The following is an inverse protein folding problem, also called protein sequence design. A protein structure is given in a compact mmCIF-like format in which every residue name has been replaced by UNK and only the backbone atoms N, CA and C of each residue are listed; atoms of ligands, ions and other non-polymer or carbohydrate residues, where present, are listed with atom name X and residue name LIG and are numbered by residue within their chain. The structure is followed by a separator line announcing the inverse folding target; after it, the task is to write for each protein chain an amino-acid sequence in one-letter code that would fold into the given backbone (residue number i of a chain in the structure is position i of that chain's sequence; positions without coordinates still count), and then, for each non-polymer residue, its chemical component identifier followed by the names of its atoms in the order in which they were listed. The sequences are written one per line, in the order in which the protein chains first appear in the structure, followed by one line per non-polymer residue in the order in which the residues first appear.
data_IF_388560612087
#
_entry.id   IF_388560612087
#
_cell.length_a   1.000
_cell.length_b   1.000
_cell.length_c   1.000
_cell.angle_alpha   90.00
_cell.angle_beta   90.00
_cell.angle_gamma   90.00
#
_symmetry.space_group_name_H-M   'P 1'
#
loop_
_entity.id
_entity.type
_entity.pdbx_description
1 polymer ?
#
# COMPACT_ATOMS: atom_id res chain seq x y z
N UNK A 1 -57.95 15.00 48.58
CA UNK A 1 -57.08 15.46 47.85
C UNK A 1 -55.96 14.75 47.24
N UNK A 2 -56.07 14.40 45.94
CA UNK A 2 -55.06 13.70 45.60
C UNK A 2 -54.00 14.75 44.46
N UNK A 3 -52.49 15.20 44.79
CA UNK A 3 -52.34 15.80 43.66
C UNK A 3 -50.95 14.79 43.11
N UNK A 4 -51.62 15.10 41.50
CA UNK A 4 -51.09 14.78 40.15
C UNK A 4 -49.61 15.15 40.47
N UNK A 5 -48.61 14.30 40.38
CA UNK A 5 -47.12 14.11 40.26
C UNK A 5 -46.64 14.00 39.17
N UNK A 6 -46.81 15.23 37.95
CA UNK A 6 -46.91 15.14 36.53
C UNK A 6 -45.07 14.95 36.28
N UNK A 7 -44.39 14.23 36.20
CA UNK A 7 -42.81 13.75 35.82
C UNK A 7 -42.67 14.34 34.32
N UNK A 8 -42.04 15.26 34.36
CA UNK A 8 -41.22 16.02 33.31
C UNK A 8 -39.80 15.24 33.10
N UNK A 9 -39.81 14.26 32.08
CA UNK A 9 -38.79 13.87 31.67
C UNK A 9 -37.53 14.66 30.54
N UNK A 10 -36.83 15.31 30.96
CA UNK A 10 -35.56 15.97 29.95
C UNK A 10 -35.72 14.94 28.84
N UNK A 11 -35.98 14.79 27.44
CA UNK A 11 -35.88 14.68 26.31
C UNK A 11 -33.76 14.96 26.17
N UNK A 12 -32.97 14.01 26.67
CA UNK A 12 -31.65 14.74 26.44
C UNK A 12 -31.64 13.85 24.66
N UNK A 13 -31.61 15.21 23.65
CA UNK A 13 -30.92 14.42 22.56
C UNK A 13 -29.33 14.48 22.96
N UNK A 14 -28.93 13.09 22.50
CA UNK A 14 -27.80 13.05 22.00
C UNK A 14 -27.04 13.68 20.83
N UNK A 15 -26.81 14.77 20.41
CA UNK A 15 -25.90 14.52 19.21
C UNK A 15 -24.42 13.90 18.52
N UNK A 16 -25.30 12.65 17.90
CA UNK A 16 -23.98 12.15 17.01
C UNK A 16 -23.14 12.88 16.47
N UNK A 17 -22.19 13.81 16.85
CA UNK A 17 -21.36 14.24 15.99
C UNK A 17 -20.59 12.70 15.15
N UNK A 18 -21.26 12.54 13.61
CA UNK A 18 -20.49 11.83 12.87
C UNK A 18 -19.34 12.65 12.37
N UNK A 19 -18.23 11.98 13.13
CA UNK A 19 -16.66 12.04 12.63
C UNK A 19 -16.87 11.60 11.40
N UNK A 20 -16.59 12.40 10.37
CA UNK A 20 -16.66 12.36 8.86
C UNK A 20 -14.75 11.95 9.02
N UNK A 21 -14.14 10.95 9.52
CA UNK A 21 -13.06 10.82 8.96
C UNK A 21 -12.71 11.33 7.47
N UNK A 22 -12.42 12.18 6.39
CA UNK A 22 -12.54 12.13 5.50
C UNK A 22 -11.06 11.72 5.37
N UNK A 23 -10.99 10.58 4.41
CA UNK A 23 -9.67 10.22 3.84
C UNK A 23 -8.82 11.03 2.62
N UNK A 24 -8.19 12.26 2.89
CA UNK A 24 -7.48 12.92 2.30
C UNK A 24 -6.71 12.15 1.37
N UNK A 25 -7.17 10.84 0.56
CA UNK A 25 -6.36 10.38 -0.39
C UNK A 25 -5.06 11.69 -1.25
N UNK A 26 -4.61 11.40 -0.90
CA UNK A 26 -2.90 12.40 -1.23
C UNK A 26 -3.26 12.17 -2.74
N UNK A 27 -3.86 12.44 -3.62
CA UNK A 27 -3.81 12.33 -4.94
C UNK A 27 -2.34 12.66 -5.97
N UNK A 28 -1.47 11.70 -5.38
CA UNK A 28 0.13 11.54 -5.54
C UNK A 28 -0.21 10.68 -7.25
N UNK A 29 -0.01 11.01 -8.33
CA UNK A 29 -0.33 10.07 -9.34
C UNK A 29 0.11 8.56 -9.39
N UNK A 30 0.04 7.41 -9.25
CA UNK A 30 1.07 5.86 -9.21
C UNK A 30 2.16 6.74 -10.31
N UNK A 31 3.29 6.10 -9.82
CA UNK A 31 4.93 5.93 -10.43
C UNK A 31 4.44 5.06 -11.71
N UNK A 32 3.47 4.03 -11.69
CA UNK A 32 2.91 3.45 -12.37
C UNK A 32 2.39 4.09 -14.02
N UNK A 33 1.40 4.91 -13.37
CA UNK A 33 0.09 5.38 -14.04
C UNK A 33 0.98 6.81 -15.01
N UNK A 34 2.30 7.59 -14.52
CA UNK A 34 3.18 8.50 -14.43
C UNK A 34 3.54 7.36 -15.88
N UNK A 35 4.33 6.49 -15.43
CA UNK A 35 5.04 5.89 -16.49
C UNK A 35 4.10 5.59 -18.13
N UNK A 36 3.05 5.01 -17.72
CA UNK A 36 1.98 4.31 -18.67
C UNK A 36 2.10 6.01 -19.84
N UNK A 37 1.45 7.30 -18.76
CA UNK A 37 1.12 8.20 -19.27
C UNK A 37 1.94 8.96 -20.26
N UNK A 38 3.27 9.63 -19.85
CA UNK A 38 4.49 9.94 -20.20
C UNK A 38 4.62 8.21 -21.60
N UNK A 39 4.93 7.37 -21.60
CA UNK A 39 5.35 6.53 -22.54
C UNK A 39 3.73 6.35 -23.59
N UNK A 40 2.62 6.76 -23.52
CA UNK A 40 1.89 7.18 -24.43
C UNK A 40 1.83 8.14 -25.30
N UNK A 41 2.01 9.44 -24.19
CA UNK A 41 2.51 10.64 -25.30
C UNK A 41 3.79 10.94 -25.77
N UNK A 42 4.76 10.39 -25.22
CA UNK A 42 6.07 10.13 -25.90
C UNK A 42 5.80 9.40 -27.20
N UNK A 43 5.52 8.66 -27.51
CA UNK A 43 4.83 7.41 -28.82
C UNK A 43 3.84 8.17 -29.55
N UNK A 44 2.75 8.67 -28.63
CA UNK A 44 1.84 9.16 -29.72
C UNK A 44 0.43 8.19 -29.93
N UNK A 45 1.00 7.43 -28.68
CA UNK A 45 -0.28 6.43 -28.77
C UNK A 45 -1.72 6.64 -28.14
N UNK A 46 -2.98 6.38 -28.70
CA UNK A 46 -3.76 6.79 -28.08
C UNK A 46 -4.70 5.63 -27.05
N UNK A 47 -3.56 4.32 -26.98
CA UNK A 47 -4.33 3.48 -25.69
C UNK A 47 -2.80 2.63 -25.34
N UNK A 48 -2.89 2.31 -24.11
CA UNK A 48 -2.31 1.13 -23.46
C UNK A 48 -1.72 -0.47 -24.24
N UNK A 49 -1.38 -1.18 -23.96
CA UNK A 49 -0.95 -2.37 -24.93
C UNK A 49 0.36 -2.69 -24.12
N UNK A 50 0.23 -4.53 -24.02
CA UNK A 50 1.42 -5.10 -23.02
C UNK A 50 2.55 -4.95 -22.96
N UNK A 51 3.19 -4.10 -24.07
CA UNK A 51 4.53 -3.68 -24.02
C UNK A 51 4.69 -2.80 -22.89
N UNK A 52 3.51 -1.34 -23.39
CA UNK A 52 3.77 -0.72 -22.19
C UNK A 52 3.74 -1.18 -20.85
N UNK A 53 2.63 -2.01 -20.59
CA UNK A 53 2.35 -2.59 -19.29
C UNK A 53 3.84 -2.73 -18.81
N UNK A 54 4.18 -3.49 -19.38
CA UNK A 54 5.47 -4.72 -19.56
C UNK A 54 6.52 -3.93 -18.79
N UNK A 55 6.79 -3.06 -19.65
CA UNK A 55 8.38 -1.91 -19.21
C UNK A 55 7.59 -1.26 -18.02
N UNK A 56 6.88 -0.48 -17.93
CA UNK A 56 6.39 -0.02 -16.82
C UNK A 56 6.26 -0.18 -15.54
N UNK A 57 5.72 -1.68 -15.43
CA UNK A 57 5.50 -2.09 -14.61
C UNK A 57 7.18 -2.70 -14.13
N UNK A 58 8.02 -2.89 -15.01
CA UNK A 58 9.09 -3.35 -14.13
C UNK A 58 10.05 -1.82 -14.31
N UNK A 59 10.06 -0.80 -14.58
CA UNK A 59 10.77 0.30 -14.02
C UNK A 59 9.96 0.81 -12.83
N UNK A 60 9.40 0.74 -12.35
CA UNK A 60 7.79 0.95 -11.52
C UNK A 60 8.78 -0.22 -9.76
N UNK A 61 8.54 -1.49 -10.52
CA UNK A 61 8.64 -2.25 -9.71
C UNK A 61 10.61 -1.78 -9.02
N UNK A 62 11.69 -1.74 -9.94
CA UNK A 62 12.39 -1.25 -9.69
C UNK A 62 13.10 -0.05 -9.01
N UNK A 63 12.12 1.01 -8.66
CA UNK A 63 11.71 1.81 -7.64
C UNK A 63 11.36 1.19 -6.48
N UNK A 64 10.04 0.59 -6.49
CA UNK A 64 9.63 0.16 -5.44
C UNK A 64 10.63 -0.75 -4.46
N UNK A 65 11.68 -1.71 -5.03
CA UNK A 65 12.42 -2.50 -4.58
C UNK A 65 13.56 -1.81 -4.16
N UNK A 66 14.06 -0.58 -4.72
CA UNK A 66 15.10 0.57 -3.71
C UNK A 66 14.35 0.76 -2.23
N UNK A 67 13.29 1.76 -2.46
CA UNK A 67 12.14 1.90 -1.52
C UNK A 67 12.53 0.77 -0.30
N UNK A 68 11.92 -0.07 -0.66
CA UNK A 68 11.83 -1.48 -0.07
C UNK A 68 13.31 -1.65 1.01
N UNK A 69 14.55 -1.25 0.47
CA UNK A 69 15.71 -1.71 1.11
C UNK A 69 15.89 -0.47 2.07
N UNK A 70 15.52 1.03 1.56
CA UNK A 70 15.58 2.27 2.38
C UNK A 70 15.01 2.01 3.61
N UNK A 71 13.56 1.09 3.69
CA UNK A 71 12.99 1.40 4.66
C UNK A 71 13.30 -0.02 5.12
N UNK A 72 14.03 -1.17 5.23
CA UNK A 72 14.22 -2.04 5.97
C UNK A 72 15.73 -1.82 6.51
N UNK A 73 16.29 -0.47 5.91
CA UNK A 73 17.46 -0.09 6.51
C UNK A 73 17.61 0.91 7.97
N UNK A 74 16.26 1.49 7.82
CA UNK A 74 15.57 2.25 8.41
C UNK A 74 15.27 1.97 9.31
N UNK A 75 14.37 0.32 9.34
CA UNK A 75 14.29 -0.29 10.41
C UNK A 75 15.08 -0.92 11.22
N UNK A 76 16.12 -1.42 10.66
CA UNK A 76 17.24 -1.65 11.26
C UNK A 76 18.28 -1.00 11.98
N UNK A 77 18.26 0.43 11.67
CA UNK A 77 19.03 1.16 12.27
C UNK A 77 18.01 1.73 13.92
N UNK A 78 16.86 2.07 13.39
CA UNK A 78 16.03 2.24 14.70
C UNK A 78 15.75 0.94 15.84
N UNK A 79 15.51 -0.44 15.43
CA UNK A 79 15.88 -1.32 16.39
C UNK A 79 17.00 -1.62 17.28
N UNK A 80 18.04 -1.16 16.62
CA UNK A 80 19.56 -0.94 17.10
C UNK A 80 19.46 0.04 18.19
N UNK A 81 19.07 1.57 17.65
CA UNK A 81 18.98 2.79 18.75
C UNK A 81 18.16 2.02 19.80
N UNK A 82 16.77 1.54 19.91
CA UNK A 82 15.87 0.93 20.60
C UNK A 82 16.24 -0.50 21.55
N UNK A 83 17.50 -0.69 20.98
CA UNK A 83 18.39 -1.83 21.89
C UNK A 83 16.69 -3.19 21.43
N UNK A 84 16.27 -3.20 20.31
CA UNK A 84 15.11 -4.12 19.70
C UNK A 84 15.64 -5.16 18.55
N UNK A 85 16.79 -5.60 18.63
CA UNK A 85 17.52 -6.37 17.62
C UNK A 85 16.29 -7.55 17.24
N UNK A 86 15.28 -8.03 17.89
CA UNK A 86 14.61 -8.90 17.87
C UNK A 86 13.00 -8.26 16.46
N UNK A 87 13.20 -6.99 16.45
CA UNK A 87 11.98 -6.38 15.88
C UNK A 87 12.58 -6.29 14.47
N UNK A 88 14.11 -6.02 14.10
CA UNK A 88 14.38 -6.09 12.78
C UNK A 88 14.75 -7.71 12.11
N UNK A 89 14.91 -8.57 13.27
CA UNK A 89 15.36 -9.81 12.32
C UNK A 89 13.59 -10.50 12.10
N UNK A 90 12.80 -10.09 12.62
CA UNK A 90 11.33 -10.93 12.74
C UNK A 90 10.73 -10.07 11.22
N UNK A 91 11.24 -9.34 11.20
CA UNK A 91 10.55 -7.89 9.59
C UNK A 91 11.20 -8.54 8.41
N UNK A 92 12.64 -8.97 8.51
CA UNK A 92 13.48 -9.49 7.82
C UNK A 92 12.88 -11.02 7.49
N UNK A 93 12.66 -11.65 8.37
CA UNK A 93 12.21 -13.52 8.38
C UNK A 93 10.57 -12.83 7.30
N UNK A 94 9.92 -12.35 8.05
CA UNK A 94 8.94 -11.79 7.05
C UNK A 94 9.03 -11.46 5.43
N UNK A 95 9.86 -10.77 5.45
CA UNK A 95 10.01 -10.34 4.24
C UNK A 95 10.79 -11.45 3.11
N UNK A 96 11.06 -12.14 3.86
CA UNK A 96 11.37 -13.81 2.84
C UNK A 96 10.89 -14.00 2.93
N UNK A 97 9.74 -13.99 3.61
CA UNK A 97 8.20 -15.50 3.26
C UNK A 97 7.71 -14.47 2.77
N UNK A 98 7.39 -13.59 2.15
CA UNK A 98 6.23 -12.34 1.47
C UNK A 98 7.22 -12.27 0.15
N UNK A 99 8.24 -12.42 0.16
CA UNK A 99 9.32 -12.57 -1.33
C UNK A 99 8.82 -14.16 -2.13
N UNK A 100 9.03 -15.30 -1.24
CA UNK A 100 8.45 -16.58 -1.73
C UNK A 100 7.10 -16.52 -2.20
N UNK A 101 6.10 -15.99 -1.70
CA UNK A 101 4.60 -15.51 -1.92
C UNK A 101 4.55 -15.45 -2.86
N UNK A 102 5.29 -14.17 -3.36
CA UNK A 102 5.23 -13.52 -4.04
C UNK A 102 5.81 -13.72 -5.74
N UNK A 103 6.35 -14.53 -5.74
CA UNK A 103 7.47 -15.02 -6.77
C UNK A 103 6.15 -16.14 -7.48
N UNK A 104 5.55 -17.20 -6.01
CA UNK A 104 4.82 -18.09 -6.49
C UNK A 104 3.59 -17.33 -7.81
N UNK A 105 2.92 -16.32 -6.50
CA UNK A 105 1.70 -15.63 -6.54
C UNK A 105 1.27 -15.23 -8.03
N UNK A 106 2.62 -14.53 -8.39
CA UNK A 106 2.59 -13.81 -9.73
C UNK A 106 3.08 -14.80 -10.89
N UNK A 107 4.02 -15.95 -10.72
CA UNK A 107 3.93 -16.69 -11.71
C UNK A 107 2.94 -17.63 -12.01
N UNK A 108 2.18 -17.82 -10.88
CA UNK A 108 -0.01 -17.91 -10.87
C UNK A 108 0.16 -16.80 -12.11
N UNK A 109 -0.48 -15.88 -11.62
CA UNK A 109 -1.20 -15.29 -12.47
C UNK A 109 -0.62 -14.84 -14.05
N UNK A 110 0.58 -14.88 -13.70
CA UNK A 110 1.58 -14.92 -15.21
C UNK A 110 0.89 -16.31 -16.27
N UNK A 111 0.90 -17.53 -15.35
CA UNK A 111 0.76 -18.22 -16.57
C UNK A 111 -1.10 -18.76 -16.62
N UNK A 112 -2.21 -18.05 -15.46
CA UNK A 112 -3.20 -18.81 -15.70
C UNK A 112 -4.08 -17.43 -16.44
N UNK A 113 -3.60 -15.80 -16.07
CA UNK A 113 -4.08 -14.66 -16.79
C UNK A 113 -3.64 -14.25 -17.73
N UNK A 114 -2.59 -14.27 -17.88
CA UNK A 114 -1.24 -14.14 -19.43
C UNK A 114 0.29 -13.33 -19.14
N UNK A 115 0.25 -12.58 -19.92
CA UNK A 115 1.59 -11.95 -20.52
C UNK A 115 1.90 -10.76 -19.72
N UNK A 116 1.19 -10.02 -19.51
CA UNK A 116 1.13 -9.04 -18.63
C UNK A 116 1.66 -8.95 -17.35
N UNK A 117 0.96 -9.98 -16.71
CA UNK A 117 1.04 -10.53 -15.48
C UNK A 117 2.43 -10.45 -14.52
N UNK A 118 2.99 -11.17 -15.46
CA UNK A 118 4.68 -11.52 -15.03
C UNK A 118 5.27 -10.31 -14.45
N UNK A 119 4.62 -9.24 -15.30
CA UNK A 119 5.52 -7.98 -14.74
C UNK A 119 4.62 -7.11 -13.97
N UNK A 120 3.43 -7.05 -14.09
CA UNK A 120 2.58 -6.16 -13.43
C UNK A 120 2.41 -6.80 -11.65
N UNK A 121 1.60 -7.90 -11.57
CA UNK A 121 1.48 -8.85 -10.72
C UNK A 121 2.50 -8.02 -9.52
N UNK A 122 4.02 -8.58 -9.61
CA UNK A 122 5.23 -8.48 -9.20
C UNK A 122 5.35 -6.84 -8.92
N UNK A 123 4.81 -6.24 -9.48
CA UNK A 123 5.05 -4.24 -9.30
C UNK A 123 4.14 -4.07 -8.64
N UNK A 124 2.83 -4.53 -8.03
CA UNK A 124 1.81 -4.12 -7.32
C UNK A 124 2.52 -4.42 -6.19
N UNK A 125 2.28 -5.81 -6.08
CA UNK A 125 3.15 -6.75 -4.77
C UNK A 125 3.95 -5.73 -4.29
N UNK A 126 4.99 -5.13 -4.59
CA UNK A 126 6.14 -4.42 -4.41
C UNK A 126 5.96 -3.21 -3.73
N UNK A 127 4.60 -2.93 -4.48
CA UNK A 127 3.89 -1.29 -3.61
C UNK A 127 3.20 -1.56 -2.61
N UNK A 128 2.17 -2.67 -2.35
CA UNK A 128 1.80 -2.83 -1.01
C UNK A 128 2.70 -3.00 -0.27
N UNK A 129 4.21 -3.62 -0.60
CA UNK A 129 5.34 -3.82 0.76
C UNK A 129 5.83 -2.75 0.78
N UNK A 130 6.04 -2.04 -0.04
CA UNK A 130 6.74 -0.47 0.51
C UNK A 130 5.75 0.00 1.63
N UNK A 131 4.44 0.23 1.52
CA UNK A 131 3.52 0.99 2.19
C UNK A 131 3.36 -0.16 3.55
N UNK A 132 3.55 -1.53 3.41
CA UNK A 132 3.52 -1.91 4.42
C UNK A 132 4.64 -1.69 5.65
N UNK A 133 5.48 -1.87 5.19
CA UNK A 133 7.13 -1.52 6.06
C UNK A 133 7.18 -0.41 6.15
N UNK A 134 6.62 0.61 5.81
CA UNK A 134 6.26 2.03 6.05
C UNK A 134 5.97 2.37 7.51
N UNK A 135 4.71 1.73 7.68
CA UNK A 135 3.67 1.04 9.11
C UNK A 135 4.87 1.03 10.48
N UNK A 136 5.89 0.12 9.85
CA UNK A 136 7.14 -0.20 10.90
C UNK A 136 7.72 1.11 11.48
N UNK A 137 8.49 2.32 10.84
CA UNK A 137 9.17 3.31 10.91
C UNK A 137 8.22 4.67 11.20
N UNK A 138 6.56 4.68 10.96
CA UNK A 138 6.00 6.12 11.32
C UNK A 138 5.34 5.60 12.67
N UNK A 139 5.21 4.75 13.45
CA UNK A 139 4.79 4.45 14.77
C UNK A 139 5.91 5.26 15.57
#
# INVERSE_FOLDING_TARGET
MKQLYRKLIPLLIVFFTQFSFAHTTSDKSDLYDQCVDHTLQKLKLDKINNTIVQSCSNETKAVYKKQIITVLDKIRQESQQESQPDRYLNILKSQRLWKSYVDKECDNAGTFIGSPMYSYCPMQEYRKRVDQLREYVDL
#
